data_IF_682603395447
#
_entry.id   IF_682603395447
#
_cell.length_a   1.000
_cell.length_b   1.000
_cell.length_c   1.000
_cell.angle_alpha   90.00
_cell.angle_beta   90.00
_cell.angle_gamma   90.00
#
_symmetry.space_group_name_H-M   'P 1'
#
loop_
_entity.id
_entity.type
_entity.pdbx_description
1 polymer ?
#
# COMPACT_ATOMS: atom_id res chain seq x y z
N UNK A 1 -24.61 1.80 -66.03
CA UNK A 1 -25.20 2.29 -64.99
C UNK A 1 -24.42 1.50 -63.74
N UNK A 2 -24.23 2.27 -62.52
CA UNK A 2 -23.73 1.52 -61.71
C UNK A 2 -24.55 1.43 -60.53
N UNK A 3 -24.70 -0.11 -60.13
CA UNK A 3 -25.85 0.57 -59.01
C UNK A 3 -24.98 0.47 -57.59
N UNK A 4 -25.67 1.78 -57.03
CA UNK A 4 -25.78 2.16 -55.45
C UNK A 4 -26.05 1.11 -54.70
N UNK A 5 -25.49 0.36 -53.78
CA UNK A 5 -25.64 -0.55 -52.73
C UNK A 5 -25.73 0.37 -51.54
N UNK A 6 -26.95 0.69 -51.01
CA UNK A 6 -27.31 1.00 -49.59
C UNK A 6 -26.91 0.07 -48.59
N UNK A 7 -25.65 0.74 -47.70
CA UNK A 7 -24.88 0.48 -47.11
C UNK A 7 -26.00 0.12 -45.54
N UNK A 8 -27.05 -0.53 -45.42
CA UNK A 8 -27.23 -0.96 -44.06
C UNK A 8 -26.93 -1.56 -43.12
N UNK A 9 -26.32 -0.56 -42.21
CA UNK A 9 -25.40 -1.17 -41.62
C UNK A 9 -26.38 -1.47 -40.12
N UNK A 10 -26.29 -2.49 -39.14
CA UNK A 10 -27.05 -3.17 -38.32
C UNK A 10 -27.21 -2.34 -36.95
N UNK A 11 -25.85 -1.03 -36.97
CA UNK A 11 -25.17 -0.51 -36.05
C UNK A 11 -26.38 0.78 -36.07
N UNK A 12 -27.22 1.20 -37.23
CA UNK A 12 -28.27 2.06 -37.11
C UNK A 12 -29.92 2.03 -36.32
N UNK A 13 -29.49 0.69 -36.48
CA UNK A 13 -31.22 0.28 -36.16
C UNK A 13 -30.65 -0.02 -34.38
N UNK A 14 -31.77 0.33 -33.48
CA UNK A 14 -31.16 0.03 -32.09
C UNK A 14 -31.02 1.09 -30.73
N UNK A 15 -31.36 1.26 -29.64
CA UNK A 15 -31.02 1.86 -29.14
C UNK A 15 -29.63 1.56 -28.61
N UNK A 16 -28.93 2.17 -28.21
CA UNK A 16 -27.33 1.57 -27.61
C UNK A 16 -27.92 1.09 -26.54
N UNK A 17 -27.99 -0.01 -25.39
CA UNK A 17 -28.01 -0.23 -23.69
C UNK A 17 -26.79 0.62 -23.44
N UNK A 18 -26.88 1.48 -23.07
CA UNK A 18 -26.04 1.88 -22.07
C UNK A 18 -25.95 1.06 -21.11
N UNK A 19 -24.76 0.11 -20.86
CA UNK A 19 -24.20 -0.95 -19.55
C UNK A 19 -24.05 0.27 -19.03
N UNK A 20 -24.53 0.50 -17.78
CA UNK A 20 -23.58 1.84 -17.03
C UNK A 20 -22.63 0.77 -15.95
N UNK A 21 -21.27 1.47 -16.81
CA UNK A 21 -19.95 1.12 -16.09
C UNK A 21 -20.38 1.44 -14.64
N UNK A 22 -20.88 -0.20 -14.04
CA UNK A 22 -20.83 -0.17 -12.53
C UNK A 22 -19.31 -0.03 -12.12
N UNK A 23 -18.99 1.19 -11.68
CA UNK A 23 -17.47 0.88 -10.96
C UNK A 23 -17.50 0.60 -9.90
N UNK A 24 -17.72 -0.64 -10.05
CA UNK A 24 -17.22 -1.73 -8.91
C UNK A 24 -15.70 -1.72 -8.46
N UNK A 25 -15.73 -0.84 -8.51
CA UNK A 25 -14.33 -0.06 -7.35
C UNK A 25 -14.13 -0.39 -5.77
N UNK A 26 -13.73 -1.49 -5.71
CA UNK A 26 -14.00 -1.81 -4.04
C UNK A 26 -13.24 -0.93 -3.45
N UNK A 27 -12.20 -0.25 -3.65
CA UNK A 27 -12.02 0.95 -2.96
C UNK A 27 -11.80 2.63 -3.38
N UNK A 28 -12.99 3.27 -2.50
CA UNK A 28 -12.55 4.99 -2.80
C UNK A 28 -11.08 5.18 -2.61
N UNK A 29 -11.23 6.57 -3.21
CA UNK A 29 -10.04 7.31 -3.18
C UNK A 29 -9.74 7.62 -1.38
N UNK A 30 -10.64 7.86 -0.83
CA UNK A 30 -10.41 7.96 0.80
C UNK A 30 -9.49 6.81 1.54
N UNK A 31 -10.26 5.39 0.79
CA UNK A 31 -9.40 4.72 1.62
C UNK A 31 -7.58 4.32 0.99
N UNK A 32 -7.51 4.62 -0.09
CA UNK A 32 -5.57 4.59 -0.56
C UNK A 32 -5.43 5.76 -0.12
N UNK A 33 -5.83 6.80 0.21
CA UNK A 33 -5.45 7.90 1.39
C UNK A 33 -4.91 7.44 3.06
N UNK A 34 -5.82 6.58 3.26
CA UNK A 34 -5.54 5.72 4.95
C UNK A 34 -4.54 4.46 4.63
N UNK A 35 -4.11 3.73 3.28
CA UNK A 35 -3.43 2.98 3.00
C UNK A 35 -1.81 3.78 2.58
N UNK A 36 -1.55 4.80 2.04
CA UNK A 36 -0.61 5.39 2.18
C UNK A 36 -0.14 5.87 3.30
N UNK A 37 -1.16 6.15 4.44
CA UNK A 37 -0.64 6.74 5.53
C UNK A 37 -0.43 5.28 7.00
N UNK A 38 -0.61 3.99 6.73
CA UNK A 38 -0.40 2.68 6.79
C UNK A 38 0.70 2.48 6.56
N UNK A 39 1.02 2.49 5.24
CA UNK A 39 2.60 2.10 4.34
C UNK A 39 3.06 3.17 5.06
N UNK A 40 3.17 4.55 5.17
CA UNK A 40 4.11 5.16 5.98
C UNK A 40 4.58 5.24 7.31
N UNK A 41 3.77 4.72 7.79
CA UNK A 41 4.11 4.06 9.61
C UNK A 41 4.91 2.91 9.40
N UNK A 42 4.43 1.58 8.67
CA UNK A 42 5.24 1.05 8.71
C UNK A 42 6.96 0.99 7.73
N UNK A 43 6.53 1.71 7.04
CA UNK A 43 8.33 2.35 5.88
C UNK A 43 8.74 2.78 7.71
N UNK A 44 8.54 4.05 8.28
CA UNK A 44 9.30 4.77 9.69
C UNK A 44 9.36 4.09 10.12
N UNK A 45 8.63 2.61 10.82
CA UNK A 45 8.54 1.92 12.38
C UNK A 45 10.00 0.71 11.66
N UNK A 46 10.10 0.05 10.36
CA UNK A 46 11.07 -0.58 9.98
C UNK A 46 12.43 0.31 9.78
N UNK A 47 12.29 1.68 9.30
CA UNK A 47 13.85 2.81 9.89
C UNK A 47 14.21 2.50 11.11
N UNK A 48 13.06 3.05 11.94
CA UNK A 48 13.42 3.27 13.35
C UNK A 48 14.57 1.71 13.72
N UNK A 49 14.26 0.93 13.46
CA UNK A 49 14.57 -0.62 13.77
C UNK A 49 15.76 -0.62 13.26
N UNK A 50 16.73 0.34 12.56
CA UNK A 50 17.53 0.30 12.11
C UNK A 50 18.78 0.48 12.68
N UNK A 51 19.77 0.15 12.69
CA UNK A 51 20.65 -0.03 13.63
C UNK A 51 21.80 -1.13 13.25
N UNK A 52 23.22 -1.10 14.34
CA UNK A 52 23.89 -1.90 14.33
C UNK A 52 23.66 -3.05 14.98
N UNK A 53 24.54 -4.10 14.94
CA UNK A 53 23.76 -5.54 15.59
C UNK A 53 24.72 -5.60 16.91
N UNK A 54 24.52 -6.86 17.35
CA UNK A 54 25.38 -7.29 18.55
C UNK A 54 26.87 -6.81 18.78
N UNK A 55 27.27 -7.26 17.20
CA UNK A 55 29.11 -7.60 17.19
C UNK A 55 29.58 -6.16 16.70
N UNK A 56 28.74 -5.26 16.09
CA UNK A 56 29.21 -3.98 15.42
C UNK A 56 29.22 -2.95 16.86
N UNK A 57 30.79 -2.28 17.12
CA UNK A 57 31.02 -1.04 18.26
C UNK A 57 31.58 -0.19 17.29
N UNK A 58 30.76 0.84 17.26
CA UNK A 58 31.50 2.17 16.32
C UNK A 58 31.57 1.67 14.62
N UNK A 59 30.92 0.87 14.21
CA UNK A 59 30.06 0.62 12.72
C UNK A 59 31.69 -0.71 12.40
N UNK A 60 32.61 -0.74 13.44
CA UNK A 60 33.49 -2.47 13.39
C UNK A 60 33.20 -3.25 14.17
N UNK A 61 33.15 -4.68 13.18
CA UNK A 61 32.49 -5.70 13.46
C UNK A 61 33.38 -6.54 14.38
N UNK A 62 33.32 -7.11 15.41
CA UNK A 62 33.95 -7.45 16.33
C UNK A 62 33.74 -8.41 17.30
N UNK A 63 33.79 -9.77 16.98
CA UNK A 63 32.82 -11.03 17.58
C UNK A 63 32.96 -11.06 19.32
N UNK A 64 34.05 -10.53 19.89
CA UNK A 64 33.98 -10.67 20.75
C UNK A 64 33.81 -9.42 21.99
N UNK A 65 33.01 -8.34 21.16
CA UNK A 65 32.63 -7.40 21.98
C UNK A 65 30.69 -7.59 21.62
N UNK A 66 30.50 -6.88 22.68
CA UNK A 66 28.79 -6.89 23.03
C UNK A 66 28.82 -5.49 22.79
N UNK A 67 27.22 -4.81 21.52
CA UNK A 67 26.88 -3.47 21.70
C UNK A 67 25.49 -3.34 22.91
N UNK A 68 25.19 -3.00 23.45
CA UNK A 68 23.97 -2.52 24.38
C UNK A 68 22.84 -1.77 23.19
N UNK A 69 23.25 -1.07 22.27
CA UNK A 69 22.03 -0.50 21.84
C UNK A 69 21.36 -0.91 21.12
N UNK A 70 21.24 -2.59 20.74
CA UNK A 70 20.54 -3.39 20.30
C UNK A 70 19.25 -3.32 21.33
N UNK A 71 19.31 -3.09 22.39
CA UNK A 71 18.59 -2.82 23.34
C UNK A 71 17.62 -1.57 23.73
N UNK A 72 17.52 -0.64 22.40
CA UNK A 72 17.29 0.85 22.62
C UNK A 72 15.71 0.72 22.63
N UNK A 73 15.44 1.02 23.46
CA UNK A 73 13.59 1.57 23.66
C UNK A 73 12.98 1.76 22.41
N UNK A 74 13.58 2.74 21.52
CA UNK A 74 13.43 2.90 20.15
C UNK A 74 13.29 1.74 19.52
N UNK A 75 14.24 1.14 19.16
CA UNK A 75 14.08 -0.35 18.56
C UNK A 75 13.21 -1.54 18.85
N UNK A 76 13.44 -2.00 20.10
CA UNK A 76 12.51 -2.48 20.41
C UNK A 76 11.09 -2.55 21.41
N UNK A 77 10.79 -0.93 21.64
CA UNK A 77 9.45 -1.02 21.54
C UNK A 77 8.79 -0.10 20.54
N UNK A 78 9.46 1.31 20.35
CA UNK A 78 8.48 2.31 19.91
C UNK A 78 8.25 1.90 18.69
N UNK A 79 9.42 0.81 17.37
CA UNK A 79 9.56 0.68 16.33
C UNK A 79 8.20 -0.06 15.95
N UNK A 80 8.60 -1.25 16.79
CA UNK A 80 7.83 -2.34 16.44
C UNK A 80 6.03 -2.11 16.41
N UNK A 81 5.63 -1.48 17.85
CA UNK A 81 4.28 -0.83 17.88
C UNK A 81 4.30 -0.17 16.34
N UNK A 82 4.94 0.69 16.44
CA UNK A 82 4.63 1.64 14.97
C UNK A 82 4.31 0.73 13.90
N UNK A 83 5.18 -0.47 13.90
CA UNK A 83 4.46 -1.09 12.33
C UNK A 83 3.32 -1.44 12.89
N UNK A 84 2.90 -2.29 13.76
CA UNK A 84 1.84 -3.25 14.04
C UNK A 84 0.93 -2.03 13.99
N UNK A 85 0.73 -0.46 14.45
CA UNK A 85 0.07 0.56 14.69
C UNK A 85 -0.53 0.81 12.97
N UNK A 86 0.65 0.35 11.97
CA UNK A 86 0.20 0.84 10.29
C UNK A 86 -0.22 -0.57 10.12
N UNK A 87 0.26 -1.97 10.43
CA UNK A 87 -0.76 -2.76 9.69
C UNK A 87 -2.45 -2.76 10.04
N UNK A 88 -2.51 -2.29 11.50
CA UNK A 88 -3.51 -1.74 12.07
C UNK A 88 -4.52 -0.88 11.09
N UNK A 89 -3.74 0.03 11.19
CA UNK A 89 -4.39 1.11 9.56
C UNK A 89 -4.59 0.43 8.55
N UNK A 90 -3.90 -0.29 8.07
CA UNK A 90 -3.78 -0.84 6.34
C UNK A 90 -5.18 -1.81 6.65
N UNK A 91 -5.15 -2.49 7.61
CA UNK A 91 -6.72 -3.33 7.98
C UNK A 91 -7.61 -2.42 8.04
N UNK A 92 -7.86 -1.45 8.93
CA UNK A 92 -8.67 -0.37 8.39
C UNK A 92 -9.14 0.39 7.02
N UNK A 93 -8.02 0.31 6.29
CA UNK A 93 -8.51 1.37 5.25
C UNK A 93 -8.71 0.22 4.32
N UNK A 94 -8.54 -1.41 4.11
CA UNK A 94 -8.99 -2.30 3.56
C UNK A 94 -10.53 -2.55 3.57
N UNK A 95 -10.73 -2.56 5.24
CA UNK A 95 -12.04 -3.16 5.39
C UNK A 95 -13.16 -1.70 5.85
N UNK A 96 -12.75 -0.55 5.81
CA UNK A 96 -13.81 0.36 5.43
C UNK A 96 -14.36 0.33 4.13
N UNK A 97 -15.44 -0.04 4.00
CA UNK A 97 -16.58 0.37 3.12
C UNK A 97 -17.17 1.48 3.11
N UNK A 98 -17.02 2.48 2.03
CA UNK A 98 -17.68 3.28 1.70
C UNK A 98 -19.12 3.07 0.53
#
# INVERSE_FOLDING_TARGET
MSKKTNKFSASDFGNETKVSDENTFYFGKQNFKWMLIGLACIVVGFLLMMGPDANTVDGKLDPNVWNDDIFSIRRIRIAPLLVVTGFVIEVYAILKRK
#
